data_IF_887662966366
#
_entry.id   IF_887662966366
#
_cell.length_a   1.000
_cell.length_b   1.000
_cell.length_c   1.000
_cell.angle_alpha   90.00
_cell.angle_beta   90.00
_cell.angle_gamma   90.00
#
_symmetry.space_group_name_H-M   'P 1'
#
loop_
_entity.id
_entity.type
_entity.pdbx_description
1 polymer ?
#
# COMPACT_ATOMS: atom_id res chain seq x y z
N UNK A 1 14.53 -2.83 17.55
CA UNK A 1 13.42 -4.23 17.41
C UNK A 1 11.92 -3.32 16.98
N UNK A 2 11.84 -1.82 16.88
CA UNK A 2 10.96 -1.16 15.85
C UNK A 2 10.90 -1.11 14.64
N UNK A 3 12.12 -1.23 14.18
CA UNK A 3 12.66 -1.25 12.77
C UNK A 3 11.80 -2.80 11.99
N UNK A 4 12.65 -3.82 13.16
CA UNK A 4 11.71 -5.19 12.76
C UNK A 4 10.32 -5.25 12.29
N UNK A 5 9.89 -4.59 13.22
CA UNK A 5 7.78 -4.39 13.05
C UNK A 5 7.66 -4.04 12.04
N UNK A 6 8.51 -2.67 11.72
CA UNK A 6 7.89 -2.02 10.14
C UNK A 6 8.34 -3.09 9.09
N UNK A 7 9.29 -3.76 8.90
CA UNK A 7 9.95 -4.66 8.16
C UNK A 7 8.65 -5.77 7.86
N UNK A 8 8.76 -6.24 9.43
CA UNK A 8 7.65 -7.28 9.26
C UNK A 8 6.10 -6.63 8.34
N UNK A 9 5.44 -5.11 9.05
CA UNK A 9 4.25 -4.83 8.24
C UNK A 9 4.62 -4.40 6.89
N UNK A 10 5.59 -3.97 6.59
CA UNK A 10 6.51 -4.11 4.90
C UNK A 10 6.04 -5.00 4.20
N UNK A 11 6.76 -6.33 4.69
CA UNK A 11 6.36 -7.57 4.31
C UNK A 11 5.25 -8.06 3.99
N UNK A 12 4.24 -8.27 5.57
CA UNK A 12 3.02 -8.23 4.87
C UNK A 12 2.04 -7.50 3.98
N UNK A 13 2.32 -6.56 3.92
CA UNK A 13 1.89 -5.07 3.10
C UNK A 13 2.44 -5.97 1.52
N UNK A 14 3.59 -5.92 0.87
CA UNK A 14 4.20 -6.66 0.01
C UNK A 14 3.31 -7.89 -0.16
N UNK A 15 3.13 -9.18 0.49
CA UNK A 15 2.26 -10.14 0.39
C UNK A 15 0.85 -9.92 -0.05
N UNK A 16 0.35 -9.64 0.86
CA UNK A 16 -0.84 -8.51 0.75
C UNK A 16 -0.82 -8.18 -0.74
N UNK A 17 -0.01 -7.28 -1.15
CA UNK A 17 -0.27 -6.82 -2.69
C UNK A 17 0.13 -7.86 -3.94
N UNK A 18 1.26 -8.80 -3.39
CA UNK A 18 1.06 -10.20 -4.50
C UNK A 18 -0.02 -11.02 -4.73
N UNK A 19 -0.86 -11.13 -3.53
CA UNK A 19 -2.09 -11.77 -3.28
C UNK A 19 -3.08 -11.01 -4.20
N UNK A 20 -3.04 -9.73 -4.15
CA UNK A 20 -4.49 -9.62 -4.95
C UNK A 20 -3.68 -9.30 -6.74
N UNK A 21 -2.41 -8.77 -6.97
CA UNK A 21 -1.80 -9.70 -8.38
C UNK A 21 -2.03 -10.68 -8.79
N UNK A 22 -1.62 -11.70 -8.36
CA UNK A 22 -2.61 -13.29 -8.15
C UNK A 22 -4.13 -12.77 -8.77
N UNK A 23 -4.79 -13.00 -7.78
CA UNK A 23 -6.09 -12.50 -7.76
C UNK A 23 -6.60 -12.02 -8.90
N UNK A 24 -6.44 -10.80 -8.96
CA UNK A 24 -6.80 -9.50 -10.28
C UNK A 24 -6.31 -10.55 -11.76
N UNK A 25 -4.65 -10.95 -11.70
CA UNK A 25 -4.46 -11.89 -12.63
C UNK A 25 -5.21 -12.71 -13.24
N UNK A 26 -5.51 -13.78 -12.12
CA UNK A 26 -6.47 -15.32 -12.63
C UNK A 26 -7.80 -14.80 -12.98
N UNK A 27 -8.29 -13.90 -12.45
CA UNK A 27 -9.25 -12.95 -12.69
C UNK A 27 -9.43 -12.44 -14.73
N UNK A 28 -8.15 -11.80 -14.56
CA UNK A 28 -7.76 -11.26 -16.12
C UNK A 28 -8.20 -12.37 -16.98
N UNK A 29 -7.07 -13.79 -16.34
CA UNK A 29 -7.11 -15.01 -17.64
C UNK A 29 -8.76 -15.68 -18.01
N UNK A 30 -9.39 -15.61 -17.09
CA UNK A 30 -10.69 -16.08 -16.72
C UNK A 30 -11.64 -15.40 -17.35
N UNK A 31 -11.70 -14.22 -17.36
CA UNK A 31 -13.40 -13.32 -17.79
C UNK A 31 -12.57 -12.62 -19.16
N UNK A 32 -10.97 -12.58 -19.52
CA UNK A 32 -10.70 -11.90 -20.41
C UNK A 32 -10.79 -10.52 -20.72
N UNK A 33 -11.49 -9.98 -19.31
CA UNK A 33 -11.75 -8.55 -19.27
C UNK A 33 -10.38 -7.60 -18.21
N UNK A 34 -10.23 -7.13 -18.18
CA UNK A 34 -9.10 -6.27 -17.12
C UNK A 34 -10.04 -5.63 -16.33
N UNK A 35 -10.30 -6.19 -15.29
CA UNK A 35 -10.83 -5.66 -14.06
C UNK A 35 -9.99 -5.76 -12.76
N UNK A 36 -9.29 -4.58 -12.41
CA UNK A 36 -8.31 -4.41 -11.28
C UNK A 36 -9.25 -3.55 -9.80
N UNK A 37 -8.92 -4.75 -9.08
CA UNK A 37 -9.75 -4.37 -7.51
C UNK A 37 -9.20 -2.86 -6.83
N UNK A 38 -10.10 -1.83 -6.88
CA UNK A 38 -9.31 -0.31 -6.79
C UNK A 38 -9.45 -0.64 -4.95
N UNK A 39 -8.13 0.35 -4.66
CA UNK A 39 -8.15 0.56 -3.50
C UNK A 39 -8.84 0.71 -2.49
N UNK A 40 -10.12 2.03 -3.02
CA UNK A 40 -11.09 2.66 -2.88
C UNK A 40 -12.80 1.71 -2.42
N UNK A 41 -12.43 0.78 -3.40
CA UNK A 41 -13.40 -0.70 -3.12
C UNK A 41 -13.02 -1.79 -1.85
N UNK A 42 -11.59 -2.04 -2.47
CA UNK A 42 -11.35 -2.59 -1.09
C UNK A 42 -11.10 -2.13 0.74
N UNK A 43 -10.89 -1.36 0.39
CA UNK A 43 -11.37 -0.14 1.95
C UNK A 43 -12.57 0.10 1.86
N UNK A 44 -13.76 0.28 1.12
CA UNK A 44 -15.49 0.51 1.48
C UNK A 44 -15.66 -1.62 2.20
N UNK A 45 -15.34 -2.33 1.49
CA UNK A 45 -15.59 -3.92 1.60
C UNK A 45 -14.93 -4.12 3.20
N UNK A 46 -14.05 -4.00 3.60
CA UNK A 46 -13.59 -3.64 5.17
C UNK A 46 -14.39 -2.85 5.73
N UNK A 47 -14.66 -1.44 5.88
CA UNK A 47 -15.40 -0.67 6.51
C UNK A 47 -15.51 0.48 6.05
N UNK A 48 -16.95 0.77 5.47
CA UNK A 48 -17.45 2.04 5.11
C UNK A 48 -17.23 2.87 5.60
N UNK A 49 -17.92 2.89 6.93
CA UNK A 49 -17.68 3.84 8.12
C UNK A 49 -16.04 4.74 8.42
N UNK A 50 -15.44 3.75 8.17
CA UNK A 50 -13.98 4.55 8.20
C UNK A 50 -13.37 5.59 7.26
N UNK A 51 -13.66 4.86 6.00
CA UNK A 51 -13.40 5.17 4.84
C UNK A 51 -14.51 6.97 5.06
N UNK A 52 -15.84 6.94 5.22
CA UNK A 52 -16.44 8.06 5.47
C UNK A 52 -15.72 9.20 6.22
N UNK A 53 -15.77 8.62 7.45
CA UNK A 53 -15.18 9.39 8.53
C UNK A 53 -13.93 10.26 8.29
N UNK A 54 -12.78 9.04 7.48
CA UNK A 54 -11.94 9.91 6.93
C UNK A 54 -11.53 10.70 5.82
N UNK A 55 -12.77 10.56 5.06
CA UNK A 55 -12.93 11.84 4.29
C UNK A 55 -13.78 13.12 4.57
N UNK A 56 -14.42 12.98 5.36
CA UNK A 56 -15.28 14.47 6.14
C UNK A 56 -13.72 15.05 6.97
N UNK A 57 -13.08 14.02 7.68
CA UNK A 57 -11.93 14.73 8.32
C UNK A 57 -10.76 15.59 7.54
N UNK A 58 -10.73 14.38 6.06
CA UNK A 58 -9.59 15.11 4.97
C UNK A 58 -10.42 16.46 5.00
N UNK A 59 -11.61 16.48 4.03
CA UNK A 59 -12.01 17.22 3.54
C UNK A 59 -12.59 18.69 4.37
N UNK A 60 -12.37 18.69 5.38
CA UNK A 60 -12.77 19.63 6.87
C UNK A 60 -11.11 20.56 6.93
N UNK A 61 -9.90 19.90 6.64
CA UNK A 61 -8.78 20.41 7.10
C UNK A 61 -7.82 20.71 5.49
N UNK A 62 -8.17 20.18 4.20
CA UNK A 62 -7.18 20.38 3.32
C UNK A 62 -8.58 19.66 1.88
N UNK A 63 -9.51 20.35 1.85
CA UNK A 63 -10.17 20.10 0.19
C UNK A 63 -10.12 19.49 -1.02
N UNK A 64 -8.57 20.08 -1.33
CA UNK A 64 -7.78 20.25 -2.27
C UNK A 64 -6.98 18.76 -1.87
N UNK A 65 -6.40 18.30 -0.84
CA UNK A 65 -5.59 17.07 -0.56
C UNK A 65 -6.53 15.75 -0.99
N UNK A 66 -8.25 15.64 -0.97
CA UNK A 66 -8.84 14.36 -1.05
C UNK A 66 -9.21 14.45 -2.67
N UNK A 67 -9.30 15.55 -3.49
CA UNK A 67 -9.82 15.39 -4.88
C UNK A 67 -8.78 15.54 -5.64
N UNK A 68 -7.82 16.15 -5.35
CA UNK A 68 -6.53 15.51 -6.32
C UNK A 68 -5.17 14.44 -5.96
N UNK A 69 -5.14 14.42 -4.73
CA UNK A 69 -4.22 13.25 -4.22
C UNK A 69 -4.99 12.11 -3.80
N UNK A 70 -5.79 12.21 -2.66
CA UNK A 70 -6.68 10.98 -1.96
C UNK A 70 -7.05 10.26 -2.80
N UNK A 71 -7.98 10.68 -4.10
CA UNK A 71 -9.36 10.28 -4.75
C UNK A 71 -8.09 9.53 -5.74
N UNK A 72 -7.46 10.04 -6.24
CA UNK A 72 -6.25 9.31 -7.37
C UNK A 72 -5.88 8.31 -6.88
N UNK A 73 -5.16 7.94 -5.56
CA UNK A 73 -4.77 6.77 -4.94
C UNK A 73 -5.79 5.78 -4.27
N UNK A 74 -7.17 6.03 -4.14
CA UNK A 74 -7.96 5.56 -3.79
C UNK A 74 -8.81 4.92 -5.27
N UNK A 75 -8.80 4.91 -6.56
CA UNK A 75 -8.76 4.65 -8.09
C UNK A 75 -7.65 4.21 -8.60
N UNK A 76 -6.20 3.57 -7.98
CA UNK A 76 -5.04 2.89 -7.96
C UNK A 76 -5.93 1.31 -7.70
N UNK A 77 -5.00 0.23 -9.10
CA UNK A 77 -5.21 -0.97 -7.76
C UNK A 77 -4.52 -1.16 -7.05
N UNK A 78 -5.39 -1.83 -6.15
CA UNK A 78 -5.18 -2.52 -4.48
C UNK A 78 -3.87 -3.21 -4.96
N UNK A 79 -3.23 -3.87 -5.63
CA UNK A 79 -2.04 -4.59 -5.28
C UNK A 79 -0.43 -3.45 -5.57
N UNK A 80 -1.07 -2.81 -6.51
CA UNK A 80 0.25 -1.62 -6.48
C UNK A 80 0.06 -0.58 -5.30
N UNK A 81 -0.67 -0.22 -4.97
CA UNK A 81 -0.68 0.71 -3.87
C UNK A 81 -0.12 -0.41 -2.66
N UNK A 82 -0.88 -1.15 -2.25
CA UNK A 82 0.09 -1.90 -0.80
C UNK A 82 1.45 -2.50 -1.42
N UNK A 83 2.08 -2.81 -2.78
CA UNK A 83 3.05 -3.04 -3.12
C UNK A 83 4.23 -2.06 -3.19
N UNK A 84 3.71 -0.85 -3.45
CA UNK A 84 4.21 0.61 -3.36
C UNK A 84 4.18 0.73 -1.86
N UNK A 85 3.57 0.76 -1.40
CA UNK A 85 3.86 1.03 0.31
C UNK A 85 4.59 -0.11 0.74
N UNK A 86 4.48 -1.20 1.15
CA UNK A 86 5.53 -2.43 1.35
C UNK A 86 6.65 -2.26 1.02
N UNK A 87 7.22 -1.26 -0.51
CA UNK A 87 8.90 -1.63 -0.99
C UNK A 87 9.27 -0.31 -0.04
N UNK A 88 8.39 0.85 -0.30
CA UNK A 88 8.78 2.11 0.64
C UNK A 88 9.01 1.41 1.94
N UNK A 89 7.90 0.83 2.58
CA UNK A 89 8.06 0.63 4.17
C UNK A 89 9.99 -0.19 3.91
N UNK A 90 9.88 -1.37 3.19
CA UNK A 90 11.52 -1.88 3.67
C UNK A 90 12.30 -1.10 3.38
N UNK A 91 12.57 -0.45 2.07
CA UNK A 91 13.53 1.15 1.48
C UNK A 91 14.01 2.00 3.12
N UNK A 92 12.80 2.54 3.66
CA UNK A 92 12.71 3.58 4.39
C UNK A 92 13.31 3.15 6.06
N UNK A 93 13.12 1.85 6.26
CA UNK A 93 13.69 0.39 7.65
C UNK A 93 14.97 0.04 6.62
N UNK A 94 15.67 -0.04 5.53
CA UNK A 94 16.54 -1.10 5.52
C UNK A 94 17.84 -0.47 6.39
N UNK A 95 18.71 -1.71 6.80
CA UNK A 95 19.63 -1.62 7.82
C UNK A 95 20.78 -1.30 6.68
N UNK A 96 21.67 -0.10 7.79
CA UNK A 96 22.47 0.25 6.58
C UNK A 96 23.61 -0.68 6.24
N UNK A 97 24.23 -0.81 5.20
CA UNK A 97 25.39 -1.73 4.95
C UNK A 97 26.83 -1.55 5.79
N UNK A 98 26.90 -2.52 6.83
CA UNK A 98 28.22 -2.67 7.24
C UNK A 98 29.12 -1.91 6.08
N UNK A 99 30.11 -0.63 6.51
CA UNK A 99 31.44 -0.24 5.81
C UNK A 99 32.26 -1.38 6.08
N UNK A 100 32.47 -1.93 4.77
CA UNK A 100 33.71 -2.91 4.92
C UNK A 100 35.01 -2.38 5.34
N UNK A 101 35.89 -2.90 6.44
CA UNK A 101 37.22 -2.22 6.14
C UNK A 101 37.66 -1.33 7.49
N UNK A 102 36.41 -1.42 8.39
CA UNK A 102 37.08 -0.70 9.81
C UNK A 102 37.81 -2.24 10.73
N UNK A 103 39.22 -2.01 10.54
CA UNK A 103 40.01 -2.45 11.55
C UNK A 103 39.72 -1.91 12.78
N UNK A 104 39.15 -2.10 13.47
CA UNK A 104 39.84 -1.59 15.05
C UNK A 104 40.28 -2.36 15.61
N UNK A 105 41.70 -1.42 15.55
CA UNK A 105 43.05 -1.72 16.59
C UNK A 105 42.27 -1.54 17.55
#
# INVERSE_FOLDING_TARGET
MIRGFFRLIGLLLLAGGFFFMVYDGARWVADQTLRFTRFGQFWNDINQASQSAFRTWVEAKAPWLWTSVIRLVLDQPVFAVLGLLGILLMILFRPRKPLIGYSRD
#
